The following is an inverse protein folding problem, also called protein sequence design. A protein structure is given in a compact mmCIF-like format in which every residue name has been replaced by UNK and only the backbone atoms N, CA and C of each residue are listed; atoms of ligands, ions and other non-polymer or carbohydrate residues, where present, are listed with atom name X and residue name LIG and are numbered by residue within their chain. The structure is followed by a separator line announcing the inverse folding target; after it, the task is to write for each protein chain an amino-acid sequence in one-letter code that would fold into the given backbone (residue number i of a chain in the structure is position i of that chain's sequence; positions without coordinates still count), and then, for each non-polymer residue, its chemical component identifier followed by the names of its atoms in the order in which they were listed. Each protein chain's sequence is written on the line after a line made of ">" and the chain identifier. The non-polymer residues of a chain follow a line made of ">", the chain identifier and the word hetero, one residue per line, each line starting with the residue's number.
data_IF_802031337509
#
_entry.id   IF_802031337509
#
_cell.length_a   1.000
_cell.length_b   1.000
_cell.length_c   1.000
_cell.angle_alpha   90.00
_cell.angle_beta   90.00
_cell.angle_gamma   90.00
#
_symmetry.space_group_name_H-M   'P 1'
#
loop_
_entity.id
_entity.type
_entity.pdbx_description
1 polymer ?
#
# COMPACT_ATOMS: atom_id res chain seq x y z
N UNK A 1 -23.53 21.40 54.68
CA UNK A 1 -22.53 20.79 53.88
C UNK A 1 -22.20 20.54 52.35
N UNK A 2 -21.50 21.33 51.52
CA UNK A 2 -21.70 21.76 50.36
C UNK A 2 -20.70 20.16 49.16
N UNK A 3 -20.91 19.69 48.20
CA UNK A 3 -20.62 18.90 47.44
C UNK A 3 -20.24 19.45 46.25
N UNK A 4 -19.55 19.78 46.04
CA UNK A 4 -19.28 20.47 44.98
C UNK A 4 -18.22 19.54 43.79
N UNK A 5 -19.31 19.23 42.31
CA UNK A 5 -18.93 18.91 41.68
C UNK A 5 -17.85 19.38 40.76
N UNK A 6 -16.61 18.58 40.63
CA UNK A 6 -15.57 19.45 39.63
C UNK A 6 -15.53 18.47 38.30
N UNK A 7 -15.92 18.59 37.58
CA UNK A 7 -15.77 17.89 36.11
C UNK A 7 -14.58 18.22 35.39
N UNK A 8 -13.95 17.09 34.96
CA UNK A 8 -12.53 17.41 34.32
C UNK A 8 -12.94 17.90 32.79
N UNK A 9 -11.73 19.05 32.36
CA UNK A 9 -11.69 19.37 31.18
C UNK A 9 -11.09 18.52 29.70
N UNK A 10 -11.77 18.06 29.21
CA UNK A 10 -11.19 16.91 28.11
C UNK A 10 -10.58 17.62 27.38
N UNK A 11 -9.41 16.96 26.91
CA UNK A 11 -8.33 17.35 26.29
C UNK A 11 -8.41 18.08 24.69
N UNK A 12 -8.26 18.65 24.38
CA UNK A 12 -8.53 18.93 22.63
C UNK A 12 -7.76 18.31 22.02
N UNK A 13 -8.72 17.16 21.36
CA UNK A 13 -8.05 16.88 19.89
C UNK A 13 -7.42 17.77 19.24
N UNK A 14 -5.84 17.54 18.80
CA UNK A 14 -4.94 18.17 17.93
C UNK A 14 -5.33 17.97 16.45
N UNK A 15 -5.94 18.49 16.07
CA UNK A 15 -6.21 18.34 14.41
C UNK A 15 -5.18 18.51 14.18
N UNK A 16 -4.54 17.12 13.59
CA UNK A 16 -3.50 17.15 12.64
C UNK A 16 -3.70 18.04 11.51
N UNK A 17 -2.99 19.17 10.86
CA UNK A 17 -2.99 20.23 9.75
C UNK A 17 -3.24 19.27 8.90
N UNK A 18 -4.17 19.37 7.91
CA UNK A 18 -4.46 18.83 7.09
C UNK A 18 -3.35 20.15 6.02
N UNK A 19 -2.71 19.82 5.17
CA UNK A 19 -2.10 20.86 4.62
C UNK A 19 -3.14 20.49 3.39
N UNK A 20 -4.02 22.20 3.51
CA UNK A 20 -4.72 22.22 2.83
C UNK A 20 -3.73 23.07 1.20
N UNK A 21 -3.35 23.02 0.86
CA UNK A 21 -2.76 23.65 -0.43
C UNK A 21 -4.11 23.85 -1.30
N UNK A 22 -3.91 24.87 -1.21
CA UNK A 22 -5.24 25.77 -2.74
C UNK A 22 -5.06 25.21 -3.95
N UNK A 23 -6.14 23.89 -3.95
CA UNK A 23 -6.51 22.74 -4.77
C UNK A 23 -7.15 23.93 -5.94
N UNK A 24 -6.09 24.03 -6.93
CA UNK A 24 -7.12 23.88 -8.65
C UNK A 24 -8.17 23.08 -8.74
N UNK A 25 -9.33 23.72 -7.87
CA UNK A 25 -10.25 22.40 -7.69
C UNK A 25 -11.02 22.09 -9.04
N UNK A 26 -10.44 21.35 -9.85
CA UNK A 26 -10.87 20.86 -10.65
C UNK A 26 -12.38 19.92 -10.25
N UNK A 27 -13.61 20.80 -10.92
CA UNK A 27 -15.04 20.27 -10.11
C UNK A 27 -15.10 19.12 -10.93
N UNK A 28 -16.08 18.54 -10.28
CA UNK A 28 -16.89 16.97 -10.76
C UNK A 28 -18.12 17.54 -10.75
N UNK A 29 -19.01 16.63 -12.08
CA UNK A 29 -20.46 17.48 -12.19
C UNK A 29 -20.61 15.63 -11.44
N UNK A 30 -21.39 15.39 -10.81
CA UNK A 30 -22.22 14.42 -10.67
C UNK A 30 -23.93 13.81 -11.26
N UNK A 31 -23.84 14.78 -11.67
CA UNK A 31 -25.14 14.84 -12.85
C UNK A 31 -25.20 14.52 -14.07
N UNK A 32 -23.66 14.63 -14.62
CA UNK A 32 -23.21 14.06 -16.08
C UNK A 32 -23.15 12.47 -15.73
N UNK A 33 -23.52 12.24 -16.91
CA UNK A 33 -23.03 10.67 -17.36
C UNK A 33 -21.89 10.31 -16.67
N UNK A 34 -21.53 8.95 -16.09
CA UNK A 34 -20.26 8.34 -14.80
C UNK A 34 -19.43 8.46 -16.43
N UNK A 35 -20.10 7.41 -17.51
CA UNK A 35 -18.89 7.54 -18.50
C UNK A 35 -18.08 8.61 -18.99
N UNK A 36 -18.73 10.50 -19.51
CA UNK A 36 -18.29 10.92 -19.15
C UNK A 36 -17.18 11.57 -18.63
N UNK A 37 -17.82 11.87 -17.83
CA UNK A 37 -16.93 12.04 -16.26
C UNK A 37 -15.40 11.19 -16.51
N UNK A 38 -15.96 10.09 -16.46
CA UNK A 38 -14.35 8.81 -16.45
C UNK A 38 -13.47 9.08 -17.71
N UNK A 39 -14.33 9.58 -18.71
CA UNK A 39 -13.84 9.53 -20.06
C UNK A 39 -12.67 10.77 -20.09
N UNK A 40 -13.09 11.90 -19.68
CA UNK A 40 -12.54 13.58 -19.35
C UNK A 40 -11.62 13.41 -18.09
N UNK A 41 -11.39 12.35 -16.77
CA UNK A 41 -10.70 12.08 -16.06
C UNK A 41 -9.67 11.76 -16.78
N UNK A 42 -9.87 10.08 -17.10
CA UNK A 42 -8.79 9.66 -17.55
C UNK A 42 -7.93 10.21 -18.94
N UNK A 43 -8.64 10.96 -19.66
CA UNK A 43 -7.90 11.94 -20.55
C UNK A 43 -7.26 12.66 -20.39
N UNK A 44 -6.95 13.52 -18.90
CA UNK A 44 -6.34 14.35 -18.54
C UNK A 44 -5.38 13.89 -17.85
N UNK A 45 -5.43 12.44 -17.31
CA UNK A 45 -4.50 11.91 -16.35
C UNK A 45 -3.44 11.93 -17.14
N UNK A 46 -3.79 11.07 -18.74
CA UNK A 46 -2.98 10.15 -19.71
C UNK A 46 -2.13 11.00 -20.30
N UNK A 47 -2.27 12.51 -20.62
CA UNK A 47 -1.82 13.54 -21.62
C UNK A 47 -0.19 14.05 -20.98
N UNK A 48 0.84 13.36 -21.86
CA UNK A 48 2.26 13.89 -21.56
C UNK A 48 2.42 15.29 -20.87
N UNK A 49 1.95 16.44 -22.32
CA UNK A 49 1.59 18.05 -21.92
C UNK A 49 0.61 18.68 -22.18
N UNK A 50 0.51 19.93 -21.93
CA UNK A 50 -0.66 20.30 -21.53
C UNK A 50 -1.86 20.83 -20.05
N UNK A 51 -1.41 19.87 -19.64
CA UNK A 51 -2.60 19.45 -18.35
C UNK A 51 -1.06 19.80 -16.93
N UNK A 52 -1.38 20.52 -15.86
CA UNK A 52 -0.72 20.56 -14.87
C UNK A 52 -0.20 19.60 -13.78
N UNK A 53 0.54 18.97 -13.27
CA UNK A 53 0.17 17.99 -12.26
C UNK A 53 -0.51 18.27 -11.26
N UNK A 54 -0.73 19.65 -10.86
CA UNK A 54 -2.07 20.07 -9.69
C UNK A 54 -3.49 19.83 -10.66
N UNK A 55 -3.66 19.76 -11.98
CA UNK A 55 -4.53 19.54 -12.22
C UNK A 55 -4.71 17.88 -12.55
N UNK A 56 -4.00 17.28 -12.83
CA UNK A 56 -3.94 15.63 -13.13
C UNK A 56 -4.50 14.93 -11.46
N UNK A 57 -3.43 15.31 -10.75
CA UNK A 57 -3.94 14.93 -8.77
C UNK A 57 -5.39 15.03 -8.70
N UNK A 58 -5.66 16.29 -9.40
CA UNK A 58 -7.07 16.93 -9.33
C UNK A 58 -8.51 15.64 -9.66
N UNK A 59 -7.96 15.62 -10.99
CA UNK A 59 -8.74 14.56 -11.42
C UNK A 59 -8.51 13.04 -11.06
N UNK A 60 -7.50 12.76 -10.78
CA UNK A 60 -7.31 11.47 -10.20
C UNK A 60 -8.06 11.40 -8.03
N UNK A 61 -8.28 12.54 -7.79
CA UNK A 61 -9.07 12.59 -6.68
C UNK A 61 -10.40 12.82 -7.32
N UNK A 62 -11.08 13.08 -8.40
CA UNK A 62 -12.29 12.78 -8.75
C UNK A 62 -12.30 11.33 -9.18
N UNK A 63 -11.46 10.63 -9.71
CA UNK A 63 -11.45 9.27 -10.39
C UNK A 63 -12.13 9.19 -8.86
N UNK A 64 -11.36 8.55 -7.84
CA UNK A 64 -11.70 8.20 -6.20
C UNK A 64 -13.19 8.32 -5.64
N UNK A 65 -13.59 9.42 -5.95
CA UNK A 65 -14.61 9.83 -5.80
C UNK A 65 -15.91 9.33 -6.88
N UNK A 66 -15.95 9.15 -8.08
CA UNK A 66 -16.60 8.93 -8.84
C UNK A 66 -16.88 7.56 -8.90
N UNK A 67 -15.46 6.36 -8.44
CA UNK A 67 -16.07 5.35 -8.24
C UNK A 67 -16.26 5.16 -7.04
N UNK A 68 -16.66 5.71 -5.59
CA UNK A 68 -17.34 5.64 -4.36
C UNK A 68 -18.72 5.95 -4.69
N UNK A 69 -18.69 7.00 -5.82
CA UNK A 69 -20.17 7.32 -5.76
C UNK A 69 -21.53 6.27 -6.83
N UNK A 70 -21.09 5.88 -7.79
CA UNK A 70 -21.04 5.07 -8.15
C UNK A 70 -21.17 3.86 -8.60
N UNK A 71 -19.97 3.37 -7.46
CA UNK A 71 -19.74 1.84 -7.68
C UNK A 71 -18.97 1.29 -8.41
N UNK A 72 -18.86 0.12 -8.46
CA UNK A 72 -17.58 -0.81 -9.37
C UNK A 72 -18.46 -1.20 -10.47
N UNK A 73 -18.97 -0.75 -11.45
CA UNK A 73 -19.85 -1.08 -12.96
C UNK A 73 -18.79 -0.71 -13.50
N UNK A 74 -18.36 -1.84 -14.58
CA UNK A 74 -17.73 -1.24 -16.25
C UNK A 74 -18.66 -1.09 -16.91
N UNK A 75 -20.13 -1.36 -17.30
CA UNK A 75 -21.01 -0.69 -17.89
C UNK A 75 -21.46 0.67 -17.80
N UNK A 76 -21.56 0.99 -16.25
CA UNK A 76 -21.96 2.24 -15.48
C UNK A 76 -20.73 3.42 -16.40
N UNK A 77 -19.36 2.69 -16.48
CA UNK A 77 -18.80 3.45 -16.69
C UNK A 77 -17.91 3.66 -18.06
N UNK A 78 -18.88 2.92 -18.86
CA UNK A 78 -18.57 2.18 -20.43
C UNK A 78 -17.06 2.15 -20.84
N UNK A 79 -16.44 1.79 -19.79
CA UNK A 79 -15.10 1.12 -20.07
C UNK A 79 -14.41 -0.07 -19.30
N UNK A 80 -14.00 -0.77 -19.85
CA UNK A 80 -13.79 -1.90 -19.06
C UNK A 80 -12.05 -1.50 -18.18
N UNK A 81 -12.07 -2.81 -16.87
CA UNK A 81 -11.03 -2.71 -15.83
C UNK A 81 -10.18 -2.25 -16.58
N UNK A 82 -9.24 -2.86 -17.80
CA UNK A 82 -8.41 -3.17 -18.31
C UNK A 82 -7.76 -1.73 -18.89
N UNK A 83 -8.84 -1.22 -19.61
CA UNK A 83 -8.84 0.49 -19.70
C UNK A 83 -8.17 1.03 -18.76
N UNK A 84 -9.16 1.05 -17.61
CA UNK A 84 -9.15 2.49 -16.72
C UNK A 84 -7.61 1.83 -16.26
N UNK A 85 -6.93 0.32 -16.00
CA UNK A 85 -5.35 0.54 -15.17
C UNK A 85 -4.62 0.76 -16.20
N UNK A 86 -4.99 0.71 -17.15
CA UNK A 86 -3.83 1.10 -18.48
C UNK A 86 -3.55 2.17 -18.36
N UNK A 87 -4.69 3.80 -17.93
CA UNK A 87 -4.44 4.78 -17.83
C UNK A 87 -4.28 4.93 -16.99
N UNK A 88 -4.43 4.33 -15.83
CA UNK A 88 -4.02 4.94 -14.53
C UNK A 88 -2.53 4.37 -13.94
N UNK A 89 -2.00 3.58 -14.85
CA UNK A 89 -0.52 3.22 -14.24
C UNK A 89 0.52 4.30 -15.44
N UNK A 90 -0.64 4.90 -15.69
CA UNK A 90 0.82 6.27 -16.35
C UNK A 90 1.07 7.49 -15.54
N UNK A 91 -0.19 7.35 -14.52
CA UNK A 91 -0.03 8.50 -13.18
C UNK A 91 1.02 7.72 -12.15
N UNK A 92 1.53 6.88 -12.45
CA UNK A 92 2.68 6.38 -11.36
C UNK A 92 3.92 6.38 -11.92
N UNK A 93 4.03 6.91 -13.31
CA UNK A 93 5.43 7.13 -14.04
C UNK A 93 5.79 8.67 -14.16
N UNK A 94 4.59 9.29 -13.06
CA UNK A 94 4.69 11.14 -13.35
C UNK A 94 5.86 11.36 -12.55
N UNK A 95 6.51 12.44 -12.76
CA UNK A 95 7.44 13.12 -11.94
C UNK A 95 7.15 13.48 -10.80
N UNK A 96 6.09 14.00 -10.71
CA UNK A 96 5.70 14.74 -9.48
C UNK A 96 4.83 13.39 -8.08
N UNK A 97 5.66 13.59 -6.96
CA UNK A 97 5.45 12.73 -6.04
C UNK A 97 4.06 12.24 -5.88
N UNK A 98 3.70 13.56 -5.10
CA UNK A 98 1.96 13.42 -5.44
C UNK A 98 0.92 13.37 -6.32
N UNK A 99 1.27 12.70 -8.05
CA UNK A 99 0.66 12.48 -8.58
C UNK A 99 0.81 10.91 -8.43
N UNK A 100 2.30 10.70 -8.13
CA UNK A 100 1.78 9.39 -8.11
C UNK A 100 1.34 8.63 -6.82
N UNK A 101 1.25 9.12 -5.72
CA UNK A 101 0.50 9.09 -4.25
C UNK A 101 -0.69 9.10 -4.86
N UNK A 102 -1.38 9.94 -6.00
CA UNK A 102 -3.03 10.07 -5.81
C UNK A 102 -2.67 8.33 -6.95
N UNK A 103 -2.52 8.06 -8.00
CA UNK A 103 -2.39 6.93 -8.85
C UNK A 103 -2.38 5.96 -8.15
N UNK A 104 -2.00 6.23 -6.95
CA UNK A 104 -1.66 4.66 -6.18
C UNK A 104 -3.02 4.27 -5.55
N UNK A 105 -3.14 5.76 -4.75
CA UNK A 105 -4.48 5.93 -4.15
C UNK A 105 -5.79 4.98 -4.99
N UNK A 106 -6.03 5.67 -6.25
CA UNK A 106 -7.09 5.43 -7.47
C UNK A 106 -7.37 3.98 -7.71
N UNK A 107 -5.72 3.36 -7.35
CA UNK A 107 -5.13 1.95 -7.88
C UNK A 107 -5.79 1.20 -6.50
N UNK A 108 -5.67 1.83 -5.51
CA UNK A 108 -6.66 0.96 -4.25
C UNK A 108 -7.96 1.24 -3.85
N UNK A 109 -8.47 1.89 -4.49
CA UNK A 109 -10.07 2.03 -4.41
C UNK A 109 -10.85 0.81 -5.24
N UNK A 110 -9.85 1.14 -7.14
CA UNK A 110 -10.46 0.16 -7.77
C UNK A 110 -9.93 -1.22 -7.68
N UNK A 111 -9.10 -2.11 -7.16
CA UNK A 111 -8.79 -2.92 -6.69
C UNK A 111 -9.98 -3.45 -5.60
N UNK A 112 -11.44 -4.35 -5.87
CA UNK A 112 -12.09 -4.60 -4.66
C UNK A 112 -11.93 -5.92 -4.53
N UNK A 113 -11.73 -6.96 -5.57
CA UNK A 113 -12.03 -8.33 -5.72
C UNK A 113 -10.94 -9.09 -6.52
N UNK A 114 -10.50 -10.58 -6.47
CA UNK A 114 -9.20 -10.90 -7.01
C UNK A 114 -9.52 -11.17 -8.60
N UNK A 115 -10.70 -10.67 -9.46
CA UNK A 115 -10.71 -10.51 -10.91
C UNK A 115 -9.87 -9.20 -11.26
N UNK A 116 -10.17 -7.82 -10.50
CA UNK A 116 -9.67 -6.70 -10.78
C UNK A 116 -8.15 -7.14 -10.60
N UNK A 117 -7.74 -7.60 -9.37
CA UNK A 117 -6.22 -8.17 -9.24
C UNK A 117 -5.92 -8.41 -10.08
N UNK A 118 -6.36 -9.78 -10.35
CA UNK A 118 -5.42 -10.80 -11.67
C UNK A 118 -5.74 -9.53 -12.93
N UNK A 119 -6.11 -8.28 -13.53
CA UNK A 119 -6.14 -7.81 -14.37
C UNK A 119 -4.98 -6.73 -13.88
N UNK A 120 -5.10 -6.27 -12.92
CA UNK A 120 -3.89 -5.10 -12.47
C UNK A 120 -2.15 -6.09 -12.98
N UNK A 121 -2.39 -7.46 -12.04
CA UNK A 121 -1.28 -8.13 -12.31
C UNK A 121 -0.81 -8.81 -13.46
N UNK A 122 -1.68 -8.89 -14.41
CA UNK A 122 -1.17 -9.18 -16.22
C UNK A 122 -1.27 -7.94 -16.70
N UNK A 123 -1.37 -6.88 -16.38
CA UNK A 123 -0.65 -5.50 -16.79
C UNK A 123 0.23 -5.14 -16.46
N UNK A 124 1.13 -5.96 -15.53
CA UNK A 124 2.48 -6.00 -14.88
C UNK A 124 2.33 -4.43 -14.23
N UNK A 125 1.56 -3.85 -13.39
CA UNK A 125 1.58 -2.70 -12.57
C UNK A 125 2.11 -3.32 -11.24
N UNK A 126 2.56 -4.44 -10.85
CA UNK A 126 3.33 -4.53 -9.83
C UNK A 126 4.66 -4.17 -10.31
N UNK A 127 5.49 -4.36 -11.10
CA UNK A 127 6.95 -3.02 -11.21
C UNK A 127 6.63 -1.83 -10.87
N UNK A 128 6.08 -1.10 -11.39
CA UNK A 128 5.35 -0.05 -10.90
C UNK A 128 5.49 0.37 -9.52
N UNK A 129 4.59 -0.58 -9.02
CA UNK A 129 4.49 -0.51 -7.34
C UNK A 129 5.29 -0.20 -6.84
N UNK A 130 6.32 -1.49 -7.38
CA UNK A 130 7.69 -1.83 -6.51
C UNK A 130 8.59 -0.95 -6.38
N UNK A 131 8.68 -0.30 -7.64
CA UNK A 131 9.24 0.98 -7.98
C UNK A 131 8.73 2.55 -6.81
N UNK A 132 7.89 2.55 -6.55
CA UNK A 132 7.34 3.58 -5.62
C UNK A 132 7.32 2.87 -4.37
N UNK A 133 7.67 1.68 -4.00
CA UNK A 133 7.97 1.53 -2.66
C UNK A 133 9.75 1.30 -2.55
N UNK A 134 10.37 1.49 -3.17
CA UNK A 134 11.90 1.31 -2.89
C UNK A 134 12.76 2.58 -2.75
N UNK A 135 11.84 3.63 -4.43
CA UNK A 135 13.11 4.79 -4.67
C UNK A 135 12.44 5.82 -3.16
N UNK A 136 13.53 6.29 -2.21
CA UNK A 136 13.68 7.22 -1.30
C UNK A 136 13.77 8.75 -1.91
N UNK A 137 13.05 9.44 -2.41
CA UNK A 137 13.86 10.61 -2.35
C UNK A 137 12.46 11.63 -2.32
N UNK A 138 12.40 12.14 -0.73
CA UNK A 138 11.63 12.71 0.06
C UNK A 138 9.95 12.63 -0.52
N UNK A 139 9.55 11.38 -0.83
CA UNK A 139 8.29 10.68 -1.27
C UNK A 139 7.45 10.19 -0.04
N UNK A 140 7.59 10.09 1.14
CA UNK A 140 7.11 9.54 2.46
C UNK A 140 5.42 9.18 1.89
N UNK A 141 5.00 10.56 1.46
CA UNK A 141 3.36 10.38 1.02
C UNK A 141 2.85 9.45 0.31
N UNK A 142 4.13 9.08 -1.13
CA UNK A 142 4.01 8.13 -2.00
C UNK A 142 4.05 7.00 -1.61
N UNK A 143 5.37 6.50 -0.68
CA UNK A 143 5.70 5.11 -0.40
C UNK A 143 4.51 4.79 0.80
N UNK A 144 3.92 5.82 1.43
CA UNK A 144 2.50 5.15 2.36
C UNK A 144 1.33 4.82 1.74
N UNK A 145 1.17 5.72 0.39
CA UNK A 145 0.03 5.12 -0.58
C UNK A 145 0.35 3.77 -1.03
N UNK A 146 1.83 3.49 -1.34
CA UNK A 146 2.43 1.94 -2.10
C UNK A 146 1.33 1.32 -1.08
N UNK A 147 2.08 1.14 0.62
CA UNK A 147 2.44 0.12 1.43
C UNK A 147 0.79 0.28 2.05
N UNK A 148 -0.13 1.26 1.82
CA UNK A 148 -1.67 0.66 2.18
C UNK A 148 -2.40 0.20 0.95
N UNK A 149 -2.13 0.24 -0.62
CA UNK A 149 -2.19 -0.65 -1.67
C UNK A 149 -1.60 -2.27 -1.42
N UNK A 150 -0.62 -2.18 -1.18
CA UNK A 150 -0.13 -3.63 -0.87
C UNK A 150 -0.92 -4.47 -0.15
N UNK A 151 -1.37 -3.74 1.31
CA UNK A 151 -2.27 -4.32 2.41
C UNK A 151 -3.38 -5.40 1.76
N UNK A 152 -3.84 -3.50 0.96
CA UNK A 152 -5.50 -3.83 0.40
C UNK A 152 -5.47 -5.31 -0.74
N UNK A 153 -4.19 -5.28 -1.53
CA UNK A 153 -4.09 -7.06 -2.66
C UNK A 153 -3.69 -8.12 -1.65
N UNK A 154 -2.93 -7.50 -0.66
CA UNK A 154 -3.21 -8.95 0.58
C UNK A 154 -4.63 -9.49 1.11
N UNK A 155 -5.45 -8.31 1.70
CA UNK A 155 -6.57 -8.49 1.86
C UNK A 155 -7.67 -8.59 0.70
N UNK A 156 -7.28 -8.53 -0.55
CA UNK A 156 -7.84 -8.86 -1.70
C UNK A 156 -7.80 -10.20 -1.65
N UNK A 157 -6.60 -10.87 -2.12
CA UNK A 157 -6.19 -12.06 -2.69
C UNK A 157 -4.40 -12.32 -2.09
N UNK A 158 -4.04 -12.81 -1.18
CA UNK A 158 -2.80 -12.81 -1.01
C UNK A 158 -2.23 -14.23 -1.39
N UNK A 159 -2.86 -15.09 -1.96
CA UNK A 159 -2.61 -16.22 -3.17
C UNK A 159 -1.54 -15.42 -4.58
N UNK A 160 -2.58 -14.66 -4.78
CA UNK A 160 -1.91 -13.65 -5.99
C UNK A 160 -0.93 -12.93 -6.13
N UNK A 161 -0.33 -13.00 -4.62
CA UNK A 161 0.56 -11.45 -4.02
C UNK A 161 2.04 -11.57 -5.27
N UNK A 162 2.53 -10.47 -5.86
CA UNK A 162 3.15 -10.93 -6.57
C UNK A 162 4.84 -10.30 -5.65
N UNK A 163 5.85 -11.71 -6.75
CA UNK A 163 7.35 -11.48 -5.96
C UNK A 163 7.73 -10.58 -6.04
N UNK A 164 7.87 -9.79 -7.37
CA UNK A 164 8.06 -8.48 -7.66
C UNK A 164 8.25 -7.23 -5.93
N UNK A 165 6.70 -7.05 -5.96
CA UNK A 165 6.41 -6.38 -4.13
C UNK A 165 7.22 -6.82 -2.96
N UNK A 166 7.26 -8.32 -3.05
CA UNK A 166 7.29 -8.76 -2.03
C UNK A 166 9.03 -9.06 -1.84
N UNK A 167 10.05 -9.17 -3.48
CA UNK A 167 11.09 -8.87 -2.87
C UNK A 167 11.52 -6.74 -2.46
N UNK A 168 10.65 -6.36 -3.24
CA UNK A 168 10.84 -4.92 -2.62
C UNK A 168 10.45 -4.84 -1.15
N UNK A 169 9.60 -4.92 -0.17
CA UNK A 169 9.55 -4.77 0.89
C UNK A 169 9.98 -6.01 1.69
N UNK A 170 11.06 -6.62 1.42
CA UNK A 170 12.17 -7.45 1.75
C UNK A 170 13.69 -6.60 1.93
N UNK A 171 13.82 -5.74 1.16
CA UNK A 171 14.46 -5.04 0.64
C UNK A 171 14.68 -4.02 1.79
N UNK A 172 13.41 -3.02 1.39
CA UNK A 172 13.05 -1.72 2.35
C UNK A 172 13.48 -2.83 4.07
N UNK A 173 13.23 -3.95 4.10
CA UNK A 173 12.87 -4.42 5.61
C UNK A 173 14.12 -4.81 6.11
N UNK A 174 15.46 -4.85 5.36
CA UNK A 174 16.81 -5.66 5.09
C UNK A 174 17.46 -4.95 5.50
N UNK A 175 17.88 -3.79 4.51
CA UNK A 175 18.69 -2.99 4.63
C UNK A 175 18.39 -1.29 4.87
N UNK A 176 17.29 -1.47 4.98
CA UNK A 176 16.99 0.15 5.51
C UNK A 176 16.85 0.27 6.92
N UNK A 177 17.27 -0.19 8.29
CA UNK A 177 17.71 0.38 8.95
C UNK A 177 18.63 1.07 9.12
N UNK A 178 20.02 0.07 8.19
CA UNK A 178 21.48 1.23 7.65
C UNK A 178 20.79 2.41 7.16
N UNK A 179 19.70 2.55 6.45
CA UNK A 179 20.00 3.62 5.53
C UNK A 179 18.95 4.56 6.09
N UNK A 180 18.58 4.49 7.66
CA UNK A 180 17.56 5.33 8.62
C UNK A 180 16.08 5.42 7.78
N UNK A 181 15.92 4.45 6.99
CA UNK A 181 14.60 4.46 6.23
C UNK A 181 13.51 4.04 7.56
N UNK A 182 12.21 5.12 7.39
CA UNK A 182 11.07 5.32 8.56
C UNK A 182 10.11 4.44 7.46
N UNK A 183 10.10 3.54 7.03
CA UNK A 183 9.38 3.02 6.51
C UNK A 183 9.51 0.92 6.66
N UNK A 184 10.62 0.88 7.08
CA UNK A 184 11.20 -0.44 7.65
C UNK A 184 10.55 -1.37 8.54
N UNK A 185 9.81 -0.92 9.44
CA UNK A 185 8.59 -1.46 10.91
C UNK A 185 7.22 -1.81 9.44
N UNK A 186 6.81 -0.68 8.74
CA UNK A 186 5.57 -0.81 8.17
C UNK A 186 5.83 -1.94 6.99
N UNK A 187 7.29 -2.17 5.89
CA UNK A 187 7.43 -3.09 5.28
C UNK A 187 7.47 -4.31 6.30
N UNK A 188 8.15 -4.53 7.29
CA UNK A 188 7.97 -5.78 8.00
C UNK A 188 6.85 -6.04 8.54
N UNK A 189 5.94 -5.63 8.96
CA UNK A 189 4.67 -5.67 9.43
C UNK A 189 4.02 -6.05 8.03
N UNK A 190 3.86 -6.07 7.31
CA UNK A 190 3.50 -6.86 5.83
C UNK A 190 4.14 -7.52 5.40
N UNK A 191 5.12 -7.56 5.09
CA UNK A 191 5.72 -9.46 4.79
C UNK A 191 5.25 -9.99 6.23
N UNK A 192 5.19 -9.69 7.29
CA UNK A 192 4.48 -10.71 8.94
C UNK A 192 3.25 -11.23 8.23
N UNK A 193 2.51 -10.42 7.94
CA UNK A 193 1.05 -10.17 7.35
C UNK A 193 0.84 -11.45 5.99
N UNK A 194 1.55 -10.72 4.67
CA UNK A 194 1.62 -11.61 4.15
C UNK A 194 2.30 -13.28 4.65
N UNK A 195 3.29 -12.99 5.25
CA UNK A 195 3.44 -15.09 5.70
C UNK A 195 2.43 -15.64 6.11
N UNK A 196 1.90 -15.15 7.21
CA UNK A 196 0.81 -15.80 7.71
C UNK A 196 -0.66 -16.33 6.54
N UNK A 197 -0.47 -15.57 5.54
CA UNK A 197 -1.45 -15.90 4.22
C UNK A 197 -1.00 -16.52 3.34
N UNK A 198 0.21 -16.43 2.79
CA UNK A 198 0.89 -16.81 1.81
C UNK A 198 2.62 -16.87 2.03
N UNK A 199 2.88 -17.90 3.32
CA UNK A 199 4.04 -18.57 3.37
C UNK A 199 5.07 -18.51 2.64
N UNK A 200 4.43 -19.14 1.62
CA UNK A 200 5.56 -19.84 0.50
C UNK A 200 6.21 -19.14 -0.58
N UNK A 201 5.25 -17.52 -0.61
CA UNK A 201 5.97 -16.79 -1.44
C UNK A 201 6.95 -15.97 -0.87
N UNK A 202 6.95 -15.86 0.85
CA UNK A 202 7.68 -15.18 1.66
C UNK A 202 8.38 -15.96 1.66
N UNK A 203 8.71 -17.18 1.94
CA UNK A 203 10.25 -18.32 2.01
C UNK A 203 10.88 -18.48 1.03
N UNK A 204 10.24 -18.31 0.00
CA UNK A 204 10.80 -18.36 -1.37
C UNK A 204 11.62 -17.52 -2.27
N UNK A 205 11.82 -16.15 -0.93
CA UNK A 205 12.80 -14.91 -1.31
C UNK A 205 13.07 -14.52 0.05
N UNK A 206 13.55 -15.20 1.15
CA UNK A 206 14.18 -15.01 2.26
C UNK A 206 13.25 -14.32 3.00
N UNK A 207 12.02 -13.84 3.16
CA UNK A 207 11.49 -12.82 3.45
C UNK A 207 11.52 -13.54 5.54
N UNK A 208 11.36 -14.74 6.10
CA UNK A 208 11.43 -15.12 7.04
C UNK A 208 13.05 -14.69 7.79
N UNK A 209 14.12 -15.06 7.28
CA UNK A 209 15.22 -14.62 7.58
C UNK A 209 15.03 -13.05 7.83
N UNK A 210 14.46 -11.95 7.37
CA UNK A 210 14.57 -11.17 7.13
C UNK A 210 13.75 -10.57 8.32
N UNK A 211 12.35 -10.98 8.70
CA UNK A 211 11.58 -11.33 10.06
C UNK A 211 12.60 -11.46 11.25
N UNK A 212 13.30 -12.83 11.00
CA UNK A 212 14.18 -13.15 12.37
C UNK A 212 15.08 -12.04 12.49
N UNK A 213 16.14 -11.65 11.20
CA UNK A 213 17.35 -10.75 11.75
C UNK A 213 16.22 -9.65 12.57
N UNK A 214 15.27 -9.23 12.10
CA UNK A 214 14.50 -7.86 12.36
C UNK A 214 13.81 -7.98 14.03
N UNK A 215 13.96 -9.47 14.25
CA UNK A 215 13.66 -9.50 15.89
C UNK A 215 14.51 -9.65 16.53
N UNK A 216 15.86 -9.94 15.97
CA UNK A 216 17.21 -8.98 16.87
C UNK A 216 17.49 -7.59 17.01
N UNK A 217 17.06 -7.36 16.33
CA UNK A 217 17.39 -5.92 16.29
C UNK A 217 16.35 -5.04 16.81
N UNK A 218 15.15 -5.57 16.76
CA UNK A 218 14.32 -4.92 17.75
C UNK A 218 14.15 -4.60 19.27
N UNK A 219 14.62 -3.50 19.63
CA UNK A 219 14.75 -3.22 21.08
C UNK A 219 13.10 -3.00 21.68
N UNK A 220 12.25 -3.11 21.00
CA UNK A 220 10.62 -3.01 21.43
C UNK A 220 9.69 -3.99 21.85
N UNK A 221 9.93 -4.14 23.00
CA UNK A 221 9.28 -5.61 23.44
C UNK A 221 7.91 -6.02 22.36
N UNK A 222 6.75 -5.34 22.20
CA UNK A 222 5.90 -5.74 21.70
C UNK A 222 5.91 -5.65 20.25
N UNK A 223 6.65 -5.16 19.20
CA UNK A 223 7.27 -5.39 18.38
C UNK A 223 7.95 -6.56 17.86
N UNK A 224 8.82 -6.63 18.78
CA UNK A 224 9.61 -8.35 18.91
C UNK A 224 8.85 -9.85 19.20
N UNK A 225 7.70 -9.31 20.06
CA UNK A 225 6.88 -10.27 20.60
C UNK A 225 5.66 -10.79 18.90
N UNK A 226 5.67 -9.87 18.44
CA UNK A 226 4.45 -9.93 17.58
C UNK A 226 5.40 -10.31 16.33
N UNK A 227 6.19 -10.19 15.98
CA UNK A 227 7.35 -10.55 14.94
C UNK A 227 7.71 -12.15 14.79
N UNK A 228 8.30 -12.44 16.25
CA UNK A 228 8.23 -13.98 16.83
C UNK A 228 7.32 -14.64 16.70
N UNK A 229 6.26 -14.20 16.94
CA UNK A 229 4.72 -15.14 17.01
C UNK A 229 4.21 -15.48 15.92
N UNK A 230 4.88 -14.40 14.94
CA UNK A 230 4.56 -14.84 13.31
C UNK A 230 5.37 -16.02 12.80
N UNK A 231 6.59 -16.43 13.59
CA UNK A 231 7.41 -17.36 13.20
C UNK A 231 7.21 -18.71 14.06
N UNK A 232 6.46 -18.69 15.19
CA UNK A 232 5.84 -19.47 16.12
C UNK A 232 4.53 -19.80 15.57
N UNK A 233 3.84 -19.13 14.71
CA UNK A 233 2.48 -19.40 13.95
C UNK A 233 3.00 -20.96 13.10
N UNK A 234 3.83 -19.96 12.23
CA UNK A 234 4.07 -21.20 10.81
C UNK A 234 4.95 -22.36 11.52
N UNK A 235 5.41 -22.55 12.43
CA UNK A 235 6.33 -23.40 13.15
C UNK A 235 4.95 -24.92 13.97
N UNK A 236 4.07 -23.67 14.34
CA UNK A 236 3.01 -24.77 14.75
C UNK A 236 2.11 -25.64 13.85
N UNK A 237 1.63 -25.51 12.71
CA UNK A 237 1.29 -25.98 11.76
C UNK A 237 2.20 -26.86 10.54
N UNK A 238 1.56 -28.28 10.39
CA UNK A 238 2.32 -29.52 9.42
C UNK A 238 2.87 -28.84 8.21
N UNK A 239 1.48 -28.18 7.84
CA UNK A 239 1.46 -27.49 6.43
C UNK A 239 2.44 -25.85 6.16
N UNK A 240 2.71 -25.20 7.36
CA UNK A 240 3.05 -24.30 7.38
C UNK A 240 4.83 -24.30 8.13
N UNK A 241 5.08 -25.21 9.03
CA UNK A 241 6.38 -25.64 9.57
C UNK A 241 7.08 -26.22 8.02
N UNK A 242 6.91 -27.03 7.12
CA UNK A 242 8.10 -26.67 6.37
C UNK A 242 8.67 -25.71 5.37
N UNK A 243 7.89 -24.60 6.00
CA UNK A 243 8.57 -23.46 5.48
C UNK A 243 9.89 -22.71 6.03
N UNK A 244 9.51 -23.00 7.41
CA UNK A 244 10.49 -23.09 8.29
C UNK A 244 12.06 -23.61 8.46
N UNK A 245 12.85 -23.23 7.88
CA UNK A 245 14.10 -24.26 8.11
C UNK A 245 14.46 -24.63 9.56
N UNK A 246 14.44 -25.86 9.67
CA UNK A 246 14.90 -26.42 11.26
C UNK A 246 16.05 -25.89 11.70
N UNK A 247 17.28 -25.78 10.92
CA UNK A 247 18.72 -25.80 11.38
C UNK A 247 19.38 -24.76 11.28
N UNK A 248 19.31 -23.32 10.37
CA UNK A 248 19.26 -22.61 9.83
C UNK A 248 18.88 -20.94 10.65
N UNK A 249 17.64 -21.02 10.80
CA UNK A 249 16.90 -19.89 10.50
C UNK A 249 16.91 -18.93 12.36
N UNK A 250 16.67 -20.46 12.78
CA UNK A 250 16.08 -20.71 14.26
C UNK A 250 17.60 -19.59 15.42
N UNK A 251 18.53 -20.57 15.34
CA UNK A 251 19.72 -20.39 15.89
C UNK A 251 20.53 -19.16 15.53
N UNK A 252 20.16 -18.46 14.93
CA UNK A 252 20.97 -17.07 14.74
C UNK A 252 21.00 -16.14 15.76
N UNK A 253 19.86 -16.69 17.02
CA UNK A 253 19.90 -15.95 18.66
C UNK A 253 20.70 -16.75 19.27
N UNK A 254 21.17 -17.79 18.97
CA UNK A 254 21.99 -18.56 20.11
C UNK A 254 23.62 -18.24 19.94
N UNK A 255 24.03 -18.10 18.86
CA UNK A 255 25.35 -17.54 18.59
C UNK A 255 26.12 -15.78 19.02
N UNK A 256 25.80 -15.55 20.06
CA UNK A 256 26.37 -14.92 20.81
C UNK A 256 26.47 -14.63 22.39
#
# INVERSE_FOLDING_TARGET
>A
MAVSIRGRPIRSLRMRGRNDSGEENVPLDLTREPSDNLREILQNVTKPHGVSNMRKLGHLNNFVKLLISIGHCEEKFGFTYEEIIICLRLALLNEAKEVRAAGLRALRYLIRDSSVLQKVLRLQVDYLISRCIDIQQSNEGERTQALRLVRKMITVNALLFPSSVTNSLIAVGTDGLQERDRMVRAAIAIVCELALKNPEVVARRGGLSTILKSVIDCQLSRINEALITTVLHLLNHPHTRQYVRNDVELEVGTDM
#
